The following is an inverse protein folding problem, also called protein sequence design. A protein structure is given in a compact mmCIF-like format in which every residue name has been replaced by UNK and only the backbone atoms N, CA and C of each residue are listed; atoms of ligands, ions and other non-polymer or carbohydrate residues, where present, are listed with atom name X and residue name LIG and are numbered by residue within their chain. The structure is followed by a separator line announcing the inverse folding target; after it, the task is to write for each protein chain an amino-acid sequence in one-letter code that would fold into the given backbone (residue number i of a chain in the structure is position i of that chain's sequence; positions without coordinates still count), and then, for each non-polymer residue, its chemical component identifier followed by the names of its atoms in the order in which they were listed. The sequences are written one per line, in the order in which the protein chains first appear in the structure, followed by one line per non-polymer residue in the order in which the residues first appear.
data_IF_280528445050
#
_entry.id   IF_280528445050
#
_cell.length_a   1.000
_cell.length_b   1.000
_cell.length_c   1.000
_cell.angle_alpha   90.00
_cell.angle_beta   90.00
_cell.angle_gamma   90.00
#
_symmetry.space_group_name_H-M   'P 1'
#
loop_
_entity.id
_entity.type
_entity.pdbx_description
1 polymer ?
#
# COMPACT_ATOMS: atom_id res chain seq x y z
N UNK A 1 -12.92 -20.29 11.86
CA UNK A 1 -14.03 -19.70 10.92
C UNK A 1 -14.92 -18.80 11.28
N UNK A 2 -15.30 -17.24 11.35
CA UNK A 2 -15.98 -16.89 12.55
C UNK A 2 -17.36 -16.78 11.35
N UNK A 3 -18.69 -16.34 12.08
CA UNK A 3 -19.78 -16.56 11.96
C UNK A 3 -20.50 -15.50 11.67
N UNK A 4 -19.67 -14.21 11.53
CA UNK A 4 -20.56 -12.68 11.68
C UNK A 4 -21.82 -12.78 10.85
N UNK A 5 -21.81 -13.78 9.14
CA UNK A 5 -23.10 -13.40 8.83
C UNK A 5 -24.43 -14.25 9.23
N UNK A 6 -24.31 -15.00 10.03
CA UNK A 6 -24.87 -16.04 10.71
C UNK A 6 -25.94 -15.52 11.68
N UNK A 7 -24.65 -14.62 12.09
CA UNK A 7 -25.75 -13.68 13.51
C UNK A 7 -26.91 -12.76 12.96
N UNK A 8 -27.76 -12.88 13.80
CA UNK A 8 -29.06 -12.32 14.06
C UNK A 8 -28.13 -10.97 14.06
N UNK A 9 -29.67 -9.61 12.93
CA UNK A 9 -29.32 -8.28 12.85
C UNK A 9 -28.41 -7.63 13.93
N UNK A 10 -29.20 -7.36 15.02
CA UNK A 10 -28.90 -7.09 16.32
C UNK A 10 -27.58 -7.06 16.89
N UNK A 11 -27.49 -8.36 16.73
CA UNK A 11 -26.08 -9.44 17.73
C UNK A 11 -24.92 -8.50 16.20
N UNK A 12 -25.18 -8.48 15.02
CA UNK A 12 -24.50 -8.51 14.22
C UNK A 12 -23.73 -7.29 13.54
N UNK A 13 -25.09 -6.16 14.37
CA UNK A 13 -24.46 -4.64 14.23
C UNK A 13 -23.71 -4.34 15.95
N UNK A 14 -24.00 -5.04 17.02
CA UNK A 14 -23.63 -4.94 18.09
C UNK A 14 -22.10 -5.48 18.77
N UNK A 15 -22.02 -6.81 17.51
CA UNK A 15 -20.58 -7.01 17.39
C UNK A 15 -19.52 -5.91 16.36
N UNK A 16 -20.54 -5.64 15.54
CA UNK A 16 -19.72 -4.62 14.70
C UNK A 16 -19.54 -3.10 14.91
N UNK A 17 -20.27 -2.92 16.47
CA UNK A 17 -20.50 -1.51 16.97
C UNK A 17 -18.91 -1.34 17.11
N UNK A 18 -18.48 -2.70 18.04
CA UNK A 18 -17.13 -2.77 18.87
C UNK A 18 -15.98 -3.53 18.54
N UNK A 19 -16.45 -4.03 17.54
CA UNK A 19 -15.21 -4.75 16.97
C UNK A 19 -13.76 -3.69 16.40
N UNK A 20 -12.91 -3.84 17.29
CA UNK A 20 -11.68 -2.56 17.15
C UNK A 20 -10.91 -2.74 15.35
N UNK A 21 -10.77 -1.25 15.31
CA UNK A 21 -9.95 -1.30 13.60
C UNK A 21 -8.53 -2.10 13.49
N UNK A 22 -7.79 -2.12 14.28
CA UNK A 22 -6.61 -3.26 14.67
C UNK A 22 -6.78 -4.76 14.62
N UNK A 23 -8.06 -5.26 14.32
CA UNK A 23 -8.19 -6.54 13.67
C UNK A 23 -7.37 -6.58 12.41
N UNK A 24 -6.24 -7.99 11.90
CA UNK A 24 -5.54 -8.08 11.01
C UNK A 24 -6.47 -8.32 9.55
N UNK A 25 -6.46 -7.31 8.45
CA UNK A 25 -7.51 -7.61 6.90
C UNK A 25 -7.88 -8.57 6.84
N UNK A 26 -6.31 -9.85 7.07
CA UNK A 26 -6.89 -11.30 6.62
C UNK A 26 -8.30 -11.71 7.26
N UNK A 27 -8.64 -11.20 8.69
CA UNK A 27 -9.80 -11.58 8.58
C UNK A 27 -10.99 -10.74 8.49
N UNK A 28 -10.80 -9.45 8.19
CA UNK A 28 -11.81 -8.62 8.42
C UNK A 28 -12.32 -7.71 6.88
N UNK A 29 -10.87 -8.18 5.69
CA UNK A 29 -11.72 -7.61 4.44
C UNK A 29 -12.59 -8.68 3.93
N UNK A 30 -12.75 -9.58 3.76
CA UNK A 30 -14.03 -10.59 3.16
C UNK A 30 -14.69 -10.54 3.73
N UNK A 31 -14.96 -10.46 5.44
CA UNK A 31 -15.97 -11.27 6.12
C UNK A 31 -16.59 -10.08 6.73
N UNK A 32 -16.07 -8.59 6.36
CA UNK A 32 -17.30 -7.44 6.73
C UNK A 32 -17.47 -6.35 5.81
N UNK A 33 -18.35 -6.40 5.15
CA UNK A 33 -19.29 -5.01 4.24
C UNK A 33 -19.62 -3.77 4.74
N UNK A 34 -19.99 -3.88 6.22
CA UNK A 34 -20.69 -2.56 7.20
C UNK A 34 -19.54 -1.06 6.82
N UNK A 35 -19.94 -0.47 6.12
CA UNK A 35 -19.36 0.92 5.98
C UNK A 35 -18.76 1.49 7.13
N UNK A 36 -20.30 1.20 8.53
CA UNK A 36 -19.31 1.75 9.35
C UNK A 36 -18.23 1.57 10.26
N UNK A 37 -17.79 0.34 9.93
CA UNK A 37 -16.96 -0.19 10.40
C UNK A 37 -15.38 0.31 9.69
N UNK A 38 -15.71 0.25 8.50
CA UNK A 38 -14.66 1.04 7.41
C UNK A 38 -14.44 2.36 7.80
N UNK A 39 -15.89 2.89 7.99
CA UNK A 39 -15.80 4.70 8.39
C UNK A 39 -14.50 4.80 9.50
N UNK A 40 -14.45 3.64 10.58
CA UNK A 40 -13.76 3.94 11.90
C UNK A 40 -12.73 3.72 11.38
N UNK A 41 -12.07 2.51 10.83
CA UNK A 41 -10.71 1.88 10.02
C UNK A 41 -10.28 3.10 9.50
N UNK A 42 -10.82 3.91 8.29
CA UNK A 42 -10.22 5.37 7.73
C UNK A 42 -10.23 6.28 9.04
N UNK A 43 -11.28 6.61 9.67
CA UNK A 43 -10.84 8.20 10.66
C UNK A 43 -9.96 7.72 11.58
N UNK A 44 -9.57 6.39 12.08
CA UNK A 44 -8.19 5.96 12.97
C UNK A 44 -7.30 5.75 12.03
N UNK A 45 -6.47 5.95 10.74
CA UNK A 45 -5.51 6.26 10.25
C UNK A 45 -5.13 7.10 9.55
N UNK A 46 -6.31 7.81 9.12
CA UNK A 46 -6.00 9.32 8.22
C UNK A 46 -6.84 10.07 8.66
N UNK A 47 -6.24 11.51 9.23
CA UNK A 47 -6.27 12.55 9.62
C UNK A 47 -7.84 13.38 9.12
N UNK A 48 -7.40 13.61 7.49
CA UNK A 48 -8.62 13.27 6.55
C UNK A 48 -9.30 12.43 5.41
N UNK A 49 -10.57 12.13 5.37
CA UNK A 49 -11.19 10.96 4.94
C UNK A 49 -12.54 12.22 3.73
N UNK A 50 -12.08 12.01 2.80
CA UNK A 50 -13.33 12.26 1.36
C UNK A 50 -13.84 11.07 0.97
N UNK A 51 -15.17 10.26 1.69
CA UNK A 51 -15.65 9.82 0.97
C UNK A 51 -16.19 9.62 -0.54
N UNK A 52 -16.48 10.84 -0.86
CA UNK A 52 -17.03 11.13 -1.59
C UNK A 52 -16.29 11.20 -3.31
N UNK A 53 -15.29 10.76 -3.39
CA UNK A 53 -14.43 10.34 -4.17
C UNK A 53 -14.07 8.85 -4.24
N UNK A 54 -14.94 8.49 -3.59
CA UNK A 54 -14.59 6.51 -3.79
C UNK A 54 -16.30 6.12 -3.92
N UNK A 55 -17.05 6.88 -4.33
CA UNK A 55 -18.63 6.67 -4.58
C UNK A 55 -19.53 6.12 -2.98
N UNK A 56 -18.77 6.85 -1.95
CA UNK A 56 -19.48 6.73 -1.32
C UNK A 56 -19.07 5.38 0.14
N UNK A 57 -18.31 4.63 -0.50
CA UNK A 57 -17.73 3.55 -0.31
C UNK A 57 -16.56 3.83 0.74
N UNK A 58 -16.41 3.52 2.13
CA UNK A 58 -15.71 3.73 3.13
C UNK A 58 -15.00 2.39 2.90
N UNK A 59 -15.23 1.06 2.45
CA UNK A 59 -14.47 0.32 2.41
C UNK A 59 -13.40 0.27 1.12
N UNK A 60 -13.85 0.89 0.05
CA UNK A 60 -13.49 1.08 -0.98
C UNK A 60 -12.32 2.35 -0.98
N UNK A 61 -12.49 3.40 -0.18
CA UNK A 61 -11.98 4.45 -0.06
C UNK A 61 -10.43 4.01 1.43
N UNK A 62 -10.89 2.99 2.11
CA UNK A 62 -9.58 2.09 2.76
C UNK A 62 -8.96 1.31 2.12
N UNK A 63 -9.62 0.82 1.14
CA UNK A 63 -8.58 -0.33 0.48
C UNK A 63 -7.33 0.38 -0.45
N UNK A 64 -8.22 1.59 -1.21
CA UNK A 64 -7.85 2.12 -2.30
C UNK A 64 -6.28 2.52 -1.71
N UNK A 65 -6.39 3.68 -0.48
CA UNK A 65 -5.47 4.36 0.30
C UNK A 65 -4.31 3.50 0.77
N UNK A 66 -5.11 2.03 1.38
CA UNK A 66 -4.31 1.41 1.46
C UNK A 66 -3.17 0.46 0.66
N UNK A 67 -3.53 0.27 -0.23
CA UNK A 67 -2.79 -0.52 -1.37
C UNK A 67 -1.45 1.16 -1.77
N UNK A 68 -2.14 2.38 -2.32
CA UNK A 68 -1.38 3.61 -2.25
C UNK A 68 -0.31 3.67 -1.65
N UNK A 69 -0.67 3.52 -0.11
CA UNK A 69 0.56 3.34 0.95
C UNK A 69 1.44 2.38 1.02
N UNK A 70 1.06 1.17 0.61
CA UNK A 70 2.56 0.39 0.55
C UNK A 70 2.58 0.66 -0.43
N UNK A 71 2.53 0.59 -1.90
CA UNK A 71 3.54 1.31 -3.13
C UNK A 71 4.25 2.66 -2.64
N UNK A 72 3.61 3.25 -2.25
CA UNK A 72 4.21 4.64 -2.32
C UNK A 72 5.61 4.75 -0.97
N UNK A 73 5.48 3.56 -0.14
CA UNK A 73 6.40 3.41 0.84
C UNK A 73 7.00 2.46 0.59
N UNK A 74 7.04 1.53 -0.67
CA UNK A 74 8.23 0.75 -1.09
C UNK A 74 9.31 0.84 -1.62
N UNK A 75 10.02 0.20 -1.35
CA UNK A 75 11.61 0.84 -1.41
C UNK A 75 12.19 -0.28 -2.44
N UNK A 76 12.31 -0.21 -3.70
CA UNK A 76 13.01 -1.32 -4.49
C UNK A 76 13.95 -2.17 -3.79
N UNK A 77 14.38 -3.26 -4.09
CA UNK A 77 15.50 -3.86 -3.61
C UNK A 77 15.40 -4.53 -2.23
N UNK A 78 15.02 -3.23 -1.24
CA UNK A 78 14.97 -3.69 -0.27
C UNK A 78 12.98 -4.19 0.52
N UNK A 79 11.94 -4.14 -0.52
CA UNK A 79 10.80 -4.45 0.13
C UNK A 79 10.49 -5.28 -0.38
N UNK A 80 10.00 -6.45 0.17
CA UNK A 80 10.28 -8.15 -0.36
C UNK A 80 8.51 -7.54 -1.12
N UNK A 81 8.59 -7.78 -2.21
CA UNK A 81 6.48 -7.83 -3.05
C UNK A 81 6.01 -8.73 -2.48
N UNK A 82 6.41 -9.54 -1.67
CA UNK A 82 4.70 -9.96 -0.82
C UNK A 82 4.24 -9.49 -0.03
N UNK A 83 4.82 -8.25 0.06
CA UNK A 83 4.21 -6.70 1.00
C UNK A 83 3.33 -6.47 0.08
N UNK A 84 3.27 -6.16 -1.32
CA UNK A 84 1.95 -5.92 -2.12
C UNK A 84 1.06 -7.25 -2.66
N UNK A 85 1.89 -8.29 -2.71
CA UNK A 85 0.87 -9.31 -3.07
C UNK A 85 -0.30 -10.21 -2.38
N UNK A 86 0.45 -9.90 -1.16
CA UNK A 86 -0.52 -10.54 0.12
C UNK A 86 -1.81 -9.71 0.52
N UNK A 87 -1.80 -8.46 0.14
CA UNK A 87 -2.60 -7.85 0.46
C UNK A 87 -3.74 -7.39 -1.13
N UNK A 88 -3.19 -7.91 -2.36
CA UNK A 88 -4.07 -7.90 -3.56
C UNK A 88 -5.62 -9.18 -3.43
N UNK A 89 -5.26 -10.29 -2.85
CA UNK A 89 -6.66 -10.97 -2.74
C UNK A 89 -7.75 -10.30 -1.61
N UNK A 90 -7.09 -9.64 -1.04
CA UNK A 90 -8.00 -8.96 0.12
C UNK A 90 -9.01 -7.80 -0.55
N UNK A 91 -8.29 -7.01 -1.37
CA UNK A 91 -8.49 -5.30 -1.60
C UNK A 91 -9.13 -5.49 -3.47
N UNK A 92 -8.78 -6.77 -4.27
CA UNK A 92 -8.86 -6.50 -5.59
C UNK A 92 -9.89 -6.14 -6.30
N UNK A 93 -11.19 -6.67 -5.64
CA UNK A 93 -12.54 -6.15 -6.13
C UNK A 93 -13.36 -4.37 -5.47
N UNK A 94 -12.30 -3.85 -4.85
CA UNK A 94 -12.88 -2.64 -3.91
C UNK A 94 -11.53 -1.68 -5.22
N UNK A 95 -10.43 -1.79 -5.47
CA UNK A 95 -9.32 -1.15 -6.19
C UNK A 95 -10.23 -0.65 -7.37
N UNK A 96 -10.80 0.55 -7.82
CA UNK A 96 -11.06 0.91 -9.17
C UNK A 96 -9.81 2.35 -9.69
N UNK A 97 -9.42 2.74 -8.17
CA UNK A 97 -8.29 3.90 -8.90
C UNK A 97 -7.22 4.08 -8.19
N UNK A 98 -5.87 3.82 -8.20
CA UNK A 98 -4.65 4.08 -7.72
C UNK A 98 -3.98 5.31 -7.91
N UNK A 99 -3.77 6.32 -7.03
CA UNK A 99 -3.45 7.13 -6.99
C UNK A 99 -1.96 7.44 -5.94
N UNK A 100 -0.70 7.16 -6.58
CA UNK A 100 0.73 7.13 -5.94
C UNK A 100 1.41 8.52 -6.24
N UNK A 101 1.40 8.87 -5.12
CA UNK A 101 1.68 10.95 -5.46
C UNK A 101 3.50 10.53 -4.58
N UNK A 102 4.23 9.22 -4.75
CA UNK A 102 5.06 9.35 -4.39
C UNK A 102 5.96 7.97 -5.08
N UNK A 103 7.20 7.58 -5.54
CA UNK A 103 7.99 6.58 -5.76
C UNK A 103 9.17 6.61 -4.72
N UNK A 104 9.56 5.53 -3.82
CA UNK A 104 10.59 5.76 -3.40
C UNK A 104 11.77 5.01 -4.29
N UNK A 105 12.88 5.93 -4.25
CA UNK A 105 14.74 5.53 -4.90
C UNK A 105 14.98 4.27 -4.03
N UNK A 106 15.54 3.10 -5.19
CA UNK A 106 16.45 2.02 -4.22
C UNK A 106 17.86 2.62 -3.53
N UNK A 107 17.82 2.00 -2.28
CA UNK A 107 18.64 2.17 -1.32
C UNK A 107 20.19 2.27 -2.08
N UNK A 108 20.97 2.99 -2.20
CA UNK A 108 22.19 2.60 -2.47
C UNK A 108 22.91 2.72 -0.62
N UNK A 109 23.40 1.54 -0.51
CA UNK A 109 24.20 0.78 0.18
C UNK A 109 25.51 1.96 -0.37
N UNK A 110 26.29 2.78 0.76
CA UNK A 110 26.99 3.11 0.58
C UNK A 110 28.54 1.95 0.39
N UNK A 111 29.57 1.94 -0.32
CA UNK A 111 30.53 0.75 0.18
C UNK A 111 31.21 1.31 1.23
N UNK A 112 31.37 -0.03 2.33
CA UNK A 112 32.23 0.01 3.12
C UNK A 112 33.40 -0.21 2.60
N UNK A 113 34.34 1.11 2.62
CA UNK A 113 35.58 1.86 2.69
C UNK A 113 36.53 0.87 2.93
N UNK A 114 36.89 -0.16 2.93
CA UNK A 114 38.23 -0.71 3.20
C UNK A 114 39.25 0.44 2.91
N UNK A 115 39.85 1.42 4.09
CA UNK A 115 40.80 2.49 3.38
C UNK A 115 41.90 2.02 2.48
N UNK A 116 42.39 0.86 2.36
CA UNK A 116 43.39 0.56 1.68
C UNK A 116 43.08 -0.04 -0.02
N UNK A 117 42.71 0.84 -0.80
CA UNK A 117 43.12 0.98 -2.09
C UNK A 117 42.90 2.29 -3.24
N UNK A 118 43.50 3.20 -2.98
CA UNK A 118 43.28 4.20 -4.48
C UNK A 118 44.02 3.28 -5.39
N UNK A 119 43.37 3.38 -6.55
CA UNK A 119 43.33 2.98 -7.52
C UNK A 119 42.53 3.82 -8.94
N UNK A 120 43.04 4.50 -9.98
CA UNK A 120 42.46 4.96 -10.78
C UNK A 120 42.15 4.00 -11.88
N UNK A 121 41.19 3.59 -11.96
CA UNK A 121 40.84 3.08 -13.59
C UNK A 121 39.42 3.18 -13.36
N UNK A 122 38.62 3.28 -14.90
CA UNK A 122 37.82 3.60 -15.49
C UNK A 122 37.21 2.56 -15.45
N UNK A 123 36.63 1.31 -14.94
CA UNK A 123 35.98 -0.04 -15.71
C UNK A 123 34.53 0.03 -15.88
N UNK A 124 33.72 -0.31 -16.64
CA UNK A 124 32.72 -0.62 -17.15
C UNK A 124 32.53 -1.85 -16.83
N UNK A 125 32.79 -2.16 -15.65
CA UNK A 125 32.35 -3.55 -14.99
C UNK A 125 30.84 -3.31 -14.91
N UNK A 126 29.82 -4.28 -15.57
CA UNK A 126 28.53 -4.48 -15.41
C UNK A 126 28.09 -4.87 -13.89
N UNK A 127 27.67 -3.59 -13.28
CA UNK A 127 27.66 -3.14 -12.00
C UNK A 127 26.41 -4.20 -11.40
N UNK A 128 26.59 -5.03 -10.15
CA UNK A 128 25.83 -5.25 -9.18
C UNK A 128 25.05 -4.57 -8.29
N UNK A 129 25.20 -3.53 -8.67
CA UNK A 129 24.46 -2.22 -8.08
C UNK A 129 22.81 -2.34 -7.51
N UNK A 130 22.44 -1.70 -7.07
CA UNK A 130 20.93 -1.22 -6.73
C UNK A 130 20.22 -0.81 -8.35
N UNK A 131 18.94 -1.86 -8.49
CA UNK A 131 18.67 -1.33 -9.86
C UNK A 131 18.37 0.41 -9.68
N UNK A 132 18.14 0.78 -10.62
CA UNK A 132 18.15 2.16 -10.56
C UNK A 132 16.30 2.75 -10.74
N UNK A 133 15.76 1.82 -10.60
CA UNK A 133 14.28 1.21 -11.16
C UNK A 133 12.97 1.44 -9.96
N UNK A 134 12.02 2.05 -9.36
CA UNK A 134 11.01 2.10 -8.91
C UNK A 134 10.25 1.23 -9.08
N UNK A 135 9.30 1.06 -8.14
CA UNK A 135 8.32 0.24 -8.05
C UNK A 135 7.74 -0.36 -9.00
N UNK A 136 8.10 -1.60 -9.45
CA UNK A 136 7.13 -2.08 -10.83
C UNK A 136 5.84 -2.37 -10.99
N UNK A 137 5.04 -2.07 -10.88
CA UNK A 137 3.61 -1.59 -12.02
C UNK A 137 3.09 -3.14 -12.33
N UNK A 138 4.09 -3.69 -12.78
CA UNK A 138 3.69 -4.92 -13.64
C UNK A 138 3.33 -6.08 -12.82
N UNK A 139 3.94 -6.56 -11.67
CA UNK A 139 3.37 -6.92 -10.51
C UNK A 139 2.47 -6.86 -10.48
N UNK A 140 1.45 -5.99 -10.08
CA UNK A 140 0.20 -5.39 -9.60
C UNK A 140 -1.25 -5.60 -10.66
N UNK A 141 -0.45 -4.75 -11.61
CA UNK A 141 -1.77 -4.49 -12.42
C UNK A 141 -2.44 -5.22 -13.20
N UNK A 142 -1.57 -6.34 -13.58
CA UNK A 142 -2.66 -7.69 -14.37
C UNK A 142 -3.97 -7.99 -12.91
N UNK A 143 -3.87 -7.99 -11.38
CA UNK A 143 -3.89 -8.50 -10.42
C UNK A 143 -5.48 -7.34 -10.14
N UNK A 144 -5.67 -6.53 -10.48
CA UNK A 144 -6.74 -5.37 -10.43
C UNK A 144 -7.46 -5.20 -11.33
N UNK A 145 -8.69 -5.97 -11.49
CA UNK A 145 -9.88 -6.72 -12.76
C UNK A 145 -11.00 -5.19 -12.82
N UNK A 146 -10.81 -4.40 -11.85
CA UNK A 146 -11.47 -3.42 -11.67
C UNK A 146 -10.75 -2.33 -11.65
N UNK A 147 -9.67 -2.21 -11.91
CA UNK A 147 -8.87 -0.16 -11.93
C UNK A 147 -9.43 0.39 -13.35
N UNK A 148 -9.31 1.69 -12.59
CA UNK A 148 -10.31 1.92 -13.89
C UNK A 148 -9.44 3.22 -14.37
N UNK A 149 -8.74 3.80 -13.00
CA UNK A 149 -7.96 5.16 -12.99
C UNK A 149 -6.39 4.76 -12.23
N UNK A 150 -5.25 5.34 -12.86
CA UNK A 150 -3.98 5.24 -12.44
C UNK A 150 -3.25 6.34 -12.61
N UNK A 151 -2.83 7.17 -11.61
CA UNK A 151 -2.14 7.80 -11.43
C UNK A 151 -0.60 7.99 -10.92
N UNK A 152 0.28 8.14 -11.32
CA UNK A 152 1.71 8.11 -10.74
C UNK A 152 2.61 9.51 -11.14
N UNK A 153 3.17 10.00 -10.12
CA UNK A 153 4.02 10.54 -9.35
C UNK A 153 6.06 9.87 -9.24
N UNK A 154 6.58 10.09 -10.28
CA UNK A 154 7.78 9.94 -9.87
C UNK A 154 8.50 11.05 -9.18
N UNK A 155 8.35 11.14 -8.24
CA UNK A 155 8.71 11.95 -7.14
C UNK A 155 8.67 11.31 -5.59
N UNK A 156 9.55 12.07 -4.76
CA UNK A 156 9.72 11.93 -3.53
C UNK A 156 9.47 13.06 -2.14
N UNK A 157 8.19 12.80 -1.85
CA UNK A 157 8.05 14.19 -0.61
C UNK A 157 8.69 14.49 0.30
N UNK A 158 8.88 15.46 0.87
CA UNK A 158 10.06 15.55 1.65
C UNK A 158 11.17 15.21 1.83
N UNK A 159 12.16 15.60 0.95
CA UNK A 159 13.21 14.95 0.84
C UNK A 159 14.30 16.39 1.21
N UNK A 160 14.00 16.84 2.51
CA UNK A 160 14.59 17.84 3.19
C UNK A 160 14.56 19.13 2.38
N UNK A 161 14.45 19.22 1.06
CA UNK A 161 14.35 20.55 0.92
C UNK A 161 13.69 21.57 1.85
N UNK A 162 13.80 22.22 2.72
CA UNK A 162 12.87 23.48 3.30
C UNK A 162 12.76 24.68 2.44
N UNK A 163 12.23 25.26 1.73
CA UNK A 163 12.19 26.27 1.11
C UNK A 163 11.98 27.81 1.87
#
# INVERSE_FOLDING_TARGET
NPILDKLAPNYKAYVLQRLPTSVPLTVTANLISDESYWKRCCESRWAVCDVSTYNNSWKRMFFERHLENIIEFFIPDSTDTKTVLDVVPLCRNYVKRLKVSQLLPPIKESPKFDEDDRSDCASDTGSEGPSMDHFDFRILLDKLPNLEELSVVYGVKGCGMNF
#
